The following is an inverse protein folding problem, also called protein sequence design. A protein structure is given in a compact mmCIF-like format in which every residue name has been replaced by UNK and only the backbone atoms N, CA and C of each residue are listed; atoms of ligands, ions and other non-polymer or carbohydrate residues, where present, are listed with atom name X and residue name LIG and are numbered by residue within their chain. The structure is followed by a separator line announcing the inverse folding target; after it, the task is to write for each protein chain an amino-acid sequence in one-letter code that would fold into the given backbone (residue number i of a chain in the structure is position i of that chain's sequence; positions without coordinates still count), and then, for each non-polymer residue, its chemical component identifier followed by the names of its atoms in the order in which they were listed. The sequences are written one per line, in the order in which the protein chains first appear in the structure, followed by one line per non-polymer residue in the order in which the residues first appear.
data_IF_116097930125
#
_entry.id   IF_116097930125
#
_cell.length_a   1.000
_cell.length_b   1.000
_cell.length_c   1.000
_cell.angle_alpha   90.00
_cell.angle_beta   90.00
_cell.angle_gamma   90.00
#
_symmetry.space_group_name_H-M   'P 1'
#
loop_
_entity.id
_entity.type
_entity.pdbx_description
1 polymer ?
#
# COMPACT_ATOMS: atom_id res chain seq x y z
N UNK A 1 -48.91 -5.35 -26.65
CA UNK A 1 -47.79 -4.99 -27.27
C UNK A 1 -46.91 -4.52 -25.87
N UNK A 2 -45.70 -6.08 -26.12
CA UNK A 2 -44.73 -6.41 -25.28
C UNK A 2 -43.20 -6.19 -26.05
N UNK A 3 -43.64 -5.21 -26.97
CA UNK A 3 -42.73 -4.54 -27.88
C UNK A 3 -41.98 -3.00 -27.95
N UNK A 4 -41.65 -2.80 -26.64
CA UNK A 4 -40.76 -1.41 -26.42
C UNK A 4 -39.15 -2.12 -26.06
N UNK A 5 -38.80 -1.89 -27.20
CA UNK A 5 -37.68 -2.42 -27.33
C UNK A 5 -35.93 -1.24 -26.18
N UNK A 6 -37.05 -0.43 -25.91
CA UNK A 6 -36.49 0.39 -24.92
C UNK A 6 -36.26 0.02 -23.36
N UNK A 7 -37.03 -0.73 -23.23
CA UNK A 7 -36.63 -1.34 -21.77
C UNK A 7 -36.25 -2.35 -21.77
N UNK A 8 -34.85 -2.75 -22.56
CA UNK A 8 -34.18 -3.85 -22.21
C UNK A 8 -32.77 -2.71 -22.73
N UNK A 9 -32.65 -1.53 -22.74
CA UNK A 9 -31.60 -0.34 -22.57
C UNK A 9 -31.00 0.66 -21.29
N UNK A 10 -31.92 0.02 -20.36
CA UNK A 10 -31.82 0.56 -19.01
C UNK A 10 -30.39 -0.05 -18.67
N UNK A 11 -29.16 -0.02 -19.02
CA UNK A 11 -28.04 -0.26 -18.23
C UNK A 11 -28.56 -0.05 -16.64
N UNK A 12 -28.61 -1.11 -15.81
CA UNK A 12 -29.02 -1.19 -14.71
C UNK A 12 -27.59 -0.65 -14.17
N UNK A 13 -27.98 0.49 -13.31
CA UNK A 13 -27.20 1.53 -12.64
C UNK A 13 -26.54 0.60 -11.70
N UNK A 14 -27.40 -0.88 -11.03
CA UNK A 14 -26.57 -1.68 -9.86
C UNK A 14 -25.78 -2.62 -10.41
N UNK A 15 -25.28 -2.62 -9.83
CA UNK A 15 -23.96 -3.94 -9.99
C UNK A 15 -24.66 -5.30 -9.93
N UNK A 16 -24.04 -6.51 -11.07
CA UNK A 16 -24.79 -7.74 -10.94
C UNK A 16 -24.11 -7.89 -9.17
N UNK A 17 -25.25 -9.48 -9.21
CA UNK A 17 -24.53 -10.20 -7.92
C UNK A 17 -23.16 -10.86 -7.74
N UNK A 18 -22.50 -11.10 -9.77
CA UNK A 18 -21.18 -11.38 -9.83
C UNK A 18 -20.14 -9.95 -9.88
N UNK A 19 -20.44 -9.23 -10.01
CA UNK A 19 -19.65 -7.96 -9.76
C UNK A 19 -19.58 -7.45 -8.45
N UNK A 20 -20.35 -7.76 -7.66
CA UNK A 20 -20.49 -7.27 -6.19
C UNK A 20 -19.51 -8.51 -5.39
N UNK A 21 -19.53 -9.36 -6.14
CA UNK A 21 -18.75 -10.79 -5.31
C UNK A 21 -17.40 -10.55 -5.75
N UNK A 22 -16.47 -9.74 -6.95
CA UNK A 22 -15.95 -9.70 -7.43
C UNK A 22 -15.05 -8.25 -6.90
N UNK A 23 -15.90 -7.36 -6.60
CA UNK A 23 -15.38 -6.35 -5.84
C UNK A 23 -15.11 -6.72 -4.21
N UNK A 24 -15.81 -7.46 -3.62
CA UNK A 24 -15.27 -8.16 -2.19
C UNK A 24 -14.08 -8.77 -2.29
N UNK A 25 -13.55 -9.80 -3.57
CA UNK A 25 -12.46 -10.65 -3.55
C UNK A 25 -11.57 -9.68 -3.87
N UNK A 26 -11.91 -8.54 -4.49
CA UNK A 26 -10.70 -7.71 -4.45
C UNK A 26 -10.12 -7.06 -3.40
N UNK A 27 -11.18 -6.69 -2.81
CA UNK A 27 -11.02 -5.63 -1.43
C UNK A 27 -10.55 -6.71 -0.22
N UNK A 28 -10.68 -7.93 -0.60
CA UNK A 28 -10.05 -8.71 0.26
C UNK A 28 -8.64 -9.29 0.25
N UNK A 29 -8.39 -9.30 -1.13
CA UNK A 29 -7.37 -9.50 -1.83
C UNK A 29 -6.02 -8.00 -1.10
N UNK A 30 -6.64 -7.25 -1.75
CA UNK A 30 -6.12 -5.95 -1.00
C UNK A 30 -5.94 -5.83 0.41
N UNK A 31 -6.78 -6.47 1.48
CA UNK A 31 -6.53 -6.37 2.78
C UNK A 31 -5.40 -7.52 3.15
N UNK A 32 -5.46 -8.41 2.38
CA UNK A 32 -3.96 -9.44 2.76
C UNK A 32 -2.95 -8.93 2.41
N UNK A 33 -2.86 -8.27 0.99
CA UNK A 33 -1.52 -7.54 0.86
C UNK A 33 -1.34 -6.88 1.64
N UNK A 34 -2.20 -5.72 2.36
CA UNK A 34 -1.67 -4.65 3.20
C UNK A 34 -1.43 -5.44 4.75
N UNK A 35 -2.11 -6.33 5.24
CA UNK A 35 -1.59 -7.02 6.31
C UNK A 35 -0.17 -7.52 6.28
N UNK A 36 0.36 -8.60 5.07
CA UNK A 36 1.24 -8.74 4.63
C UNK A 36 2.43 -8.21 4.78
N UNK A 37 2.33 -6.84 4.11
CA UNK A 37 3.13 -5.65 4.15
C UNK A 37 3.44 -5.30 5.51
N UNK A 38 2.77 -5.23 6.64
CA UNK A 38 3.12 -4.37 7.90
C UNK A 38 3.16 -5.52 8.96
N UNK A 39 2.95 -6.91 8.80
CA UNK A 39 3.94 -7.97 9.07
C UNK A 39 5.77 -7.73 8.88
N UNK A 40 5.87 -7.84 7.35
CA UNK A 40 7.37 -7.66 7.35
C UNK A 40 7.94 -6.18 7.29
N UNK A 41 6.97 -5.05 7.81
CA UNK A 41 7.49 -3.94 8.32
C UNK A 41 8.37 -4.12 9.65
N UNK A 42 7.10 -4.52 10.34
CA UNK A 42 6.85 -4.40 11.88
C UNK A 42 8.20 -5.39 12.03
N UNK A 43 8.80 -6.52 11.60
CA UNK A 43 10.02 -7.31 11.07
C UNK A 43 11.13 -6.42 10.65
N UNK A 44 11.09 -5.41 9.83
CA UNK A 44 12.55 -4.75 9.80
C UNK A 44 12.71 -4.09 11.26
N UNK A 45 14.42 -3.96 11.12
CA UNK A 45 14.81 -3.11 12.42
C UNK A 45 14.14 -2.01 12.58
N UNK A 46 14.26 -1.72 14.15
CA UNK A 46 13.43 -0.36 14.69
C UNK A 46 14.15 1.18 13.81
N UNK A 47 15.41 1.23 13.75
CA UNK A 47 15.91 2.37 12.39
C UNK A 47 15.45 2.23 10.95
N UNK A 48 15.34 1.30 10.21
CA UNK A 48 14.30 1.27 9.64
C UNK A 48 12.36 1.53 9.65
N UNK A 49 12.35 0.85 10.36
CA UNK A 49 10.72 1.58 10.57
C UNK A 49 10.54 3.04 11.06
N UNK A 50 11.35 3.48 12.11
CA UNK A 50 10.93 4.92 12.37
C UNK A 50 11.53 5.95 11.08
N UNK A 51 12.56 5.37 10.01
CA UNK A 51 13.30 6.16 9.08
C UNK A 51 11.95 6.26 8.11
N UNK A 52 11.58 5.23 7.76
CA UNK A 52 10.36 4.84 6.86
C UNK A 52 8.61 5.32 7.31
N UNK A 53 8.58 5.52 8.45
CA UNK A 53 7.42 6.04 8.73
C UNK A 53 7.22 7.46 8.88
N UNK A 54 8.49 8.07 8.92
CA UNK A 54 9.21 9.41 9.07
C UNK A 54 8.84 9.92 7.95
N UNK A 55 9.51 9.47 6.73
CA UNK A 55 9.87 9.69 5.20
C UNK A 55 7.69 9.83 4.88
N UNK A 56 6.86 8.63 5.27
CA UNK A 56 5.85 8.63 4.94
C UNK A 56 4.77 9.48 5.32
N UNK A 57 4.74 10.24 6.35
CA UNK A 57 4.04 11.01 6.85
C UNK A 57 3.43 12.28 5.57
N UNK A 58 2.35 12.59 6.20
CA UNK A 58 1.17 13.14 5.33
C UNK A 58 0.70 14.92 6.18
N UNK A 59 1.39 15.90 6.00
CA UNK A 59 2.10 16.47 4.77
C UNK A 59 3.30 16.08 4.89
N UNK A 60 4.51 15.40 3.92
CA UNK A 60 5.51 14.99 3.88
C UNK A 60 6.82 16.03 4.30
N UNK A 61 7.62 15.16 5.03
CA UNK A 61 8.60 15.87 5.83
C UNK A 61 9.62 16.59 4.79
N UNK A 62 9.94 17.64 5.17
CA UNK A 62 11.24 18.41 4.46
C UNK A 62 12.90 17.40 4.79
N UNK A 63 13.56 16.87 4.01
CA UNK A 63 14.63 16.18 4.70
C UNK A 63 15.56 16.54 6.11
N UNK A 64 15.24 18.19 6.19
CA UNK A 64 16.19 18.52 7.39
C UNK A 64 15.17 18.44 8.70
N UNK A 65 13.79 18.35 8.76
CA UNK A 65 12.61 17.90 9.71
C UNK A 65 12.93 16.34 9.95
N UNK A 66 13.60 15.64 8.72
CA UNK A 66 14.02 13.83 9.00
C UNK A 66 15.10 14.00 9.51
N UNK A 67 15.95 14.65 9.11
CA UNK A 67 17.64 14.55 9.70
C UNK A 67 17.55 15.03 11.20
N UNK A 68 16.36 15.93 11.66
CA UNK A 68 16.28 16.34 12.95
C UNK A 68 15.49 15.40 13.98
N UNK A 69 14.55 14.98 13.25
CA UNK A 69 13.79 13.75 13.98
C UNK A 69 14.42 12.68 14.71
N UNK A 70 15.54 12.20 13.73
CA UNK A 70 15.93 10.99 13.73
C UNK A 70 17.97 10.93 14.08
N UNK A 71 17.87 12.36 14.14
CA UNK A 71 19.81 12.38 14.23
C UNK A 71 20.39 11.65 13.15
N UNK A 72 20.11 12.31 12.22
CA UNK A 72 20.87 11.72 10.94
C UNK A 72 21.39 12.67 10.38
N UNK A 73 22.72 12.64 9.41
CA UNK A 73 22.93 13.62 8.62
C UNK A 73 22.06 13.47 7.12
N UNK A 74 21.55 14.99 6.71
CA UNK A 74 20.54 15.09 5.68
C UNK A 74 20.84 14.37 4.43
N UNK A 75 22.46 14.04 4.08
CA UNK A 75 23.01 13.10 2.92
C UNK A 75 23.31 11.75 2.88
N UNK A 76 22.67 11.25 4.72
CA UNK A 76 22.91 10.09 4.87
C UNK A 76 21.06 9.30 4.73
N UNK A 77 20.08 9.90 4.36
CA UNK A 77 19.19 9.60 4.53
C UNK A 77 18.58 9.11 2.86
N UNK A 78 19.07 9.43 1.98
CA UNK A 78 18.82 8.63 0.91
C UNK A 78 19.37 7.42 0.86
N UNK A 79 20.38 7.18 0.77
CA UNK A 79 21.51 5.57 0.83
C UNK A 79 20.70 5.21 1.92
N UNK A 80 19.97 5.38 3.54
CA UNK A 80 19.53 4.55 4.29
C UNK A 80 18.09 4.18 3.83
N UNK A 81 17.31 5.11 3.60
CA UNK A 81 16.20 4.44 2.88
C UNK A 81 16.08 3.64 1.62
N UNK A 82 17.38 4.12 0.48
CA UNK A 82 17.59 2.84 0.14
C UNK A 82 17.94 0.91 0.57
N UNK A 83 18.48 1.57 1.39
CA UNK A 83 18.83 0.26 2.32
C UNK A 83 17.82 -0.52 2.71
N UNK A 84 16.69 0.17 3.46
CA UNK A 84 15.91 -0.09 4.22
C UNK A 84 14.45 -0.42 3.36
N UNK A 85 13.98 0.02 2.09
CA UNK A 85 13.43 -0.48 1.08
C UNK A 85 13.81 -1.90 0.54
N UNK A 86 15.30 -1.76 0.40
CA UNK A 86 15.65 -3.18 -0.12
C UNK A 86 15.74 -4.31 0.31
N UNK A 87 15.60 -4.21 2.37
CA UNK A 87 15.34 -4.97 3.17
C UNK A 87 14.17 -5.71 3.12
N UNK A 88 13.52 -5.06 3.44
CA UNK A 88 11.46 -4.67 3.18
C UNK A 88 11.43 -5.68 1.97
N UNK A 89 11.68 -5.52 0.61
CA UNK A 89 11.28 -6.19 -0.52
C UNK A 89 12.34 -7.14 -0.37
N UNK A 90 13.09 -7.99 0.30
CA UNK A 90 13.56 -8.72 0.47
C UNK A 90 12.96 -10.12 1.34
N UNK A 91 12.27 -9.21 2.08
CA UNK A 91 11.62 -9.88 3.76
C UNK A 91 10.00 -10.30 2.70
N UNK A 92 9.15 -9.25 1.82
CA UNK A 92 7.99 -9.90 1.11
C UNK A 92 8.62 -11.00 0.09
N UNK A 93 9.45 -10.65 -0.72
CA UNK A 93 9.71 -11.83 -1.85
C UNK A 93 9.89 -13.53 -0.85
N UNK A 94 10.75 -13.28 -0.16
CA UNK A 94 11.30 -14.58 0.75
C UNK A 94 9.70 -14.90 1.13
N UNK A 95 8.79 -14.66 1.55
CA UNK A 95 7.22 -15.36 2.05
C UNK A 95 6.13 -15.39 0.79
N UNK A 96 7.26 -15.20 -0.76
CA UNK A 96 6.20 -14.88 -1.67
C UNK A 96 5.06 -13.79 -2.52
N UNK A 97 5.40 -12.86 -1.83
CA UNK A 97 4.76 -11.77 -1.73
C UNK A 97 5.14 -10.82 -3.01
N UNK A 98 5.96 -11.74 -3.86
CA UNK A 98 6.71 -10.51 -5.09
C UNK A 98 6.68 -11.66 -6.60
#
# INVERSE_FOLDING_TARGET
PTDDPQLLDRVSEDRTPEQSFLDLEEAAAETERIRHLWQEFEELGDRCRQLLRVLMASPPPSYQEVSAALGIAVGSIGPLRQRCLRRLRARLEARGAV
#
